data_IF_290381412108
#
_entry.id   IF_290381412108
#
_cell.length_a   1.000
_cell.length_b   1.000
_cell.length_c   1.000
_cell.angle_alpha   90.00
_cell.angle_beta   90.00
_cell.angle_gamma   90.00
#
_symmetry.space_group_name_H-M   'P 1'
#
loop_
_entity.id
_entity.type
_entity.pdbx_description
1 polymer ?
#
# COMPACT_ATOMS: atom_id res chain seq x y z
N UNK A 1 16.32 19.53 1.53
CA UNK A 1 15.68 18.99 2.06
C UNK A 1 16.71 18.01 2.86
N UNK A 2 16.22 17.72 3.97
CA UNK A 2 17.16 16.50 5.16
C UNK A 2 17.02 15.51 4.94
N UNK A 3 17.43 14.38 5.70
CA UNK A 3 17.34 13.28 5.67
C UNK A 3 15.87 12.89 6.35
N UNK A 4 15.87 13.70 7.20
CA UNK A 4 14.68 13.64 8.15
C UNK A 4 13.12 14.44 7.58
N UNK A 5 13.34 15.11 6.82
CA UNK A 5 12.32 15.92 6.24
C UNK A 5 12.05 14.94 4.81
N UNK A 6 13.09 14.15 4.25
CA UNK A 6 12.98 12.91 3.29
C UNK A 6 12.33 11.95 3.80
N UNK A 7 12.47 11.32 4.77
CA UNK A 7 11.55 10.47 5.59
C UNK A 7 10.39 10.74 5.99
N UNK A 8 10.29 11.80 6.78
CA UNK A 8 8.92 12.28 7.08
C UNK A 8 7.99 12.22 5.44
N UNK A 9 8.13 12.91 4.53
CA UNK A 9 7.70 12.74 3.50
C UNK A 9 7.04 11.96 2.62
N UNK A 10 7.79 10.36 2.88
CA UNK A 10 7.54 9.44 2.21
C UNK A 10 6.39 8.61 3.31
N UNK A 11 6.73 9.00 4.97
CA UNK A 11 5.61 8.70 5.96
C UNK A 11 4.23 9.13 5.30
N UNK A 12 4.56 9.76 5.45
CA UNK A 12 3.09 11.25 4.68
C UNK A 12 2.10 10.53 3.55
N UNK A 13 3.11 10.00 2.70
CA UNK A 13 2.82 9.74 1.14
C UNK A 13 1.96 7.90 1.84
N UNK A 14 2.75 7.17 2.68
CA UNK A 14 2.71 5.93 3.01
C UNK A 14 0.60 6.18 3.55
N UNK A 15 0.90 7.30 4.67
CA UNK A 15 -0.62 7.38 5.52
C UNK A 15 -1.47 7.47 4.18
N UNK A 16 -0.91 8.12 3.35
CA UNK A 16 -2.23 8.78 2.26
C UNK A 16 -2.40 7.43 1.86
N UNK A 17 -1.86 6.73 1.06
CA UNK A 17 -2.05 5.35 0.62
C UNK A 17 -3.03 4.58 1.47
N UNK A 18 -2.42 4.41 2.56
CA UNK A 18 -3.33 3.53 3.74
C UNK A 18 -4.82 3.98 3.73
N UNK A 19 -4.74 5.55 4.28
CA UNK A 19 -5.88 5.86 3.95
C UNK A 19 -7.12 6.26 3.02
N UNK A 20 -6.59 6.07 2.30
CA UNK A 20 -7.30 5.80 0.53
C UNK A 20 -7.92 4.56 0.45
N UNK A 21 -6.53 3.48 1.14
CA UNK A 21 -7.32 1.86 0.98
C UNK A 21 -8.37 1.89 2.13
N UNK A 22 -8.64 2.22 3.25
CA UNK A 22 -9.22 2.47 4.20
C UNK A 22 -10.63 2.74 3.73
N UNK A 23 -10.81 4.28 3.23
CA UNK A 23 -11.68 4.47 2.67
C UNK A 23 -11.94 3.92 1.36
N UNK A 24 -11.71 3.32 0.55
CA UNK A 24 -12.36 3.17 -0.54
C UNK A 24 -11.54 3.71 -1.96
N UNK A 25 -10.83 5.09 -1.84
CA UNK A 25 -10.51 5.82 -3.19
C UNK A 25 -9.48 5.27 -3.50
N UNK A 26 -8.42 4.38 -3.11
CA UNK A 26 -7.57 3.46 -3.84
C UNK A 26 -7.79 2.20 -3.40
N UNK A 27 -8.11 0.98 -5.00
CA UNK A 27 -8.02 -0.25 -4.55
C UNK A 27 -6.55 -1.16 -4.09
N UNK A 28 -7.15 -1.90 -3.37
CA UNK A 28 -6.24 -2.33 -2.26
C UNK A 28 -4.42 -3.36 -3.08
N UNK A 29 -4.74 -3.47 -4.17
CA UNK A 29 -4.06 -3.90 -5.03
C UNK A 29 -2.77 -2.93 -5.65
N UNK A 30 -3.40 -2.09 -6.07
CA UNK A 30 -2.84 -0.91 -6.49
C UNK A 30 -1.91 -0.40 -5.52
N UNK A 31 -2.43 0.04 -4.56
CA UNK A 31 -2.05 0.21 -3.22
C UNK A 31 -0.89 -0.38 -2.07
N UNK A 32 -1.28 -1.29 -1.98
CA UNK A 32 -0.06 -2.51 -1.95
C UNK A 32 1.01 -2.56 -2.56
N UNK A 33 1.02 -2.31 -4.04
CA UNK A 33 2.06 -2.02 -5.21
C UNK A 33 2.78 -0.63 -4.70
N UNK A 34 2.41 0.25 -4.63
CA UNK A 34 2.73 1.90 -4.31
C UNK A 34 3.11 1.56 -3.03
N UNK A 35 2.39 1.42 -2.11
CA UNK A 35 3.14 0.94 -0.14
C UNK A 35 4.36 -0.26 -0.40
N UNK A 36 4.72 -0.90 -1.21
CA UNK A 36 6.36 -1.84 -1.36
C UNK A 36 7.12 -1.07 -2.13
N UNK A 37 7.35 -0.11 -2.95
CA UNK A 37 7.74 0.82 -3.36
C UNK A 37 8.18 1.61 -2.38
N UNK A 38 7.97 2.10 -1.58
CA UNK A 38 7.93 3.15 -0.05
C UNK A 38 8.59 2.18 0.91
N UNK A 39 8.39 1.10 0.77
CA UNK A 39 9.21 0.51 2.07
C UNK A 39 10.34 0.62 2.03
N UNK A 40 11.44 0.95 1.37
CA UNK A 40 12.71 1.70 1.37
C UNK A 40 12.98 2.94 2.40
N UNK A 41 12.27 3.51 1.75
CA UNK A 41 12.08 4.98 1.84
C UNK A 41 11.47 5.56 3.25
N UNK A 42 10.31 4.54 3.64
CA UNK A 42 9.80 5.32 5.19
C UNK A 42 10.57 5.03 6.52
N UNK A 43 11.83 4.08 5.82
CA UNK A 43 12.79 3.66 7.35
C UNK A 43 11.94 2.68 8.77
N UNK A 44 11.53 2.01 8.60
CA UNK A 44 11.16 0.87 8.88
C UNK A 44 12.04 -0.08 9.24
N UNK A 45 11.67 -1.18 10.17
CA UNK A 45 12.76 -2.04 10.54
C UNK A 45 13.07 -3.04 9.57
N UNK A 46 13.58 -3.55 9.32
CA UNK A 46 14.30 -4.78 7.81
C UNK A 46 13.41 -5.72 8.26
N UNK A 47 12.45 -5.97 9.18
CA UNK A 47 11.48 -6.86 9.09
C UNK A 47 9.79 -6.32 9.92
N UNK A 48 9.58 -5.53 9.28
CA UNK A 48 8.32 -4.81 9.65
C UNK A 48 7.17 -5.65 9.21
N UNK A 49 6.20 -5.98 9.82
CA UNK A 49 5.48 -7.20 9.10
C UNK A 49 4.23 -6.20 8.12
N UNK A 50 3.64 -5.05 8.30
CA UNK A 50 3.23 -4.31 7.60
C UNK A 50 3.57 -4.23 6.27
N UNK A 51 4.92 -3.69 6.04
CA UNK A 51 5.60 -3.54 4.93
C UNK A 51 5.92 -5.10 4.24
N UNK A 52 6.35 -6.35 5.41
CA UNK A 52 6.29 -6.99 4.79
C UNK A 52 4.85 -7.66 3.66
N UNK A 53 3.53 -7.34 4.71
CA UNK A 53 2.05 -8.40 4.06
C UNK A 53 1.91 -7.20 2.89
N UNK A 54 2.05 -6.26 2.52
CA UNK A 54 2.03 -5.49 1.37
C UNK A 54 3.04 -6.20 0.25
N UNK A 55 3.97 -5.92 0.56
CA UNK A 55 5.09 -6.58 -0.57
C UNK A 55 4.54 -8.09 -0.94
N UNK A 56 3.93 -9.03 0.11
CA UNK A 56 3.58 -10.37 -0.50
C UNK A 56 2.32 -10.24 -1.11
N UNK A 57 1.01 -9.08 -0.94
CA UNK A 57 0.36 -9.26 -1.54
C UNK A 57 0.43 -8.64 -2.94
N UNK A 58 1.55 -7.39 -3.22
CA UNK A 58 2.33 -7.02 -4.53
C UNK A 58 2.59 -8.11 -5.30
N UNK A 59 3.21 -9.23 -4.37
CA UNK A 59 4.08 -10.22 -5.17
C UNK A 59 2.80 -11.33 -5.95
N UNK A 60 1.86 -11.41 -4.93
CA UNK A 60 0.79 -12.56 -5.66
C UNK A 60 -0.19 -12.11 -6.65
N UNK A 61 0.15 -10.54 -6.76
CA UNK A 61 -1.17 -9.83 -7.90
C UNK A 61 -0.52 -9.33 -9.05
N UNK A 62 1.03 -8.69 -8.40
CA UNK A 62 1.65 -8.64 -9.93
C UNK A 62 1.18 -9.01 -11.70
N UNK A 63 0.83 -9.50 -11.48
CA UNK A 63 0.52 -10.06 -12.86
C UNK A 63 -1.34 -9.15 -13.34
N UNK A 64 -1.76 -8.83 -11.98
CA UNK A 64 -3.36 -7.99 -12.25
C UNK A 64 -3.12 -6.77 -12.69
N UNK A 65 -4.02 -6.29 -13.69
CA UNK A 65 -3.49 -5.10 -14.00
C UNK A 65 -4.93 -3.85 -13.52
N UNK A 66 -4.32 -3.17 -12.48
CA UNK A 66 -5.11 -2.20 -11.53
C UNK A 66 -4.54 -1.04 -11.88
N UNK A 67 -3.62 -0.50 -12.22
CA UNK A 67 -3.23 1.06 -12.80
C UNK A 67 -3.62 1.56 -13.97
N UNK A 68 -2.91 2.35 -14.56
CA UNK A 68 -2.55 3.04 -15.38
C UNK A 68 -2.20 2.57 -16.77
N UNK A 69 -1.65 0.81 -16.76
CA UNK A 69 -1.37 -0.01 -17.17
C UNK A 69 -2.56 -0.63 -17.86
N UNK A 70 -3.62 -0.84 -17.26
CA UNK A 70 -4.62 -0.86 -18.04
C UNK A 70 -5.13 0.33 -19.11
N UNK A 71 -4.52 1.22 -19.28
CA UNK A 71 -5.05 2.21 -21.01
C UNK A 71 -4.53 1.10 -22.05
N UNK A 72 -3.23 0.34 -21.69
CA UNK A 72 -2.52 -0.29 -22.37
C UNK A 72 -2.96 -1.54 -23.07
N UNK A 73 -3.63 -2.06 -22.66
CA UNK A 73 -4.30 -3.50 -22.51
C UNK A 73 -5.12 -3.52 -23.37
N UNK A 74 -5.52 -4.80 -24.31
CA UNK A 74 -6.51 -4.88 -24.73
C UNK A 74 -8.17 -5.15 -23.91
N UNK A 75 -9.41 -4.13 -24.55
CA UNK A 75 -10.49 -4.64 -23.31
C UNK A 75 -10.59 -5.91 -23.23
N UNK A 76 -10.59 -7.03 -23.59
CA UNK A 76 -10.96 -8.40 -24.24
C UNK A 76 -10.40 -9.19 -22.69
N UNK A 77 -8.70 -8.55 -22.87
CA UNK A 77 -7.85 -9.42 -22.33
C UNK A 77 -8.44 -9.03 -20.32
N UNK A 78 -8.76 -7.54 -20.60
CA UNK A 78 -8.92 -6.76 -18.79
C UNK A 78 -10.19 -7.24 -18.66
N UNK A 79 -11.31 -8.04 -19.32
CA UNK A 79 -12.63 -8.58 -19.27
C UNK A 79 -12.18 -10.21 -18.80
N UNK A 80 -11.20 -10.63 -19.71
CA UNK A 80 -10.61 -12.21 -18.86
C UNK A 80 -10.04 -12.03 -17.85
N UNK A 81 -9.75 -10.91 -17.23
CA UNK A 81 -8.74 -11.34 -15.82
C UNK A 81 -9.77 -10.23 -14.51
N UNK A 82 -10.88 -9.88 -15.26
CA UNK A 82 -11.36 -9.10 -13.95
C UNK A 82 -12.33 -10.42 -12.55
N UNK A 83 -12.65 -11.02 -13.36
CA UNK A 83 -12.61 -12.36 -12.22
C UNK A 83 -11.47 -12.46 -11.50
N UNK A 84 -10.28 -12.80 -11.56
CA UNK A 84 -9.38 -13.22 -11.08
C UNK A 84 -8.75 -11.83 -9.92
N UNK A 85 -9.00 -10.60 -10.88
CA UNK A 85 -8.50 -9.59 -10.02
C UNK A 85 -9.48 -9.30 -8.31
N UNK A 86 -10.70 -9.33 -8.86
CA UNK A 86 -11.85 -9.53 -8.01
C UNK A 86 -11.64 -10.20 -6.60
N UNK A 87 -11.50 -11.96 -7.13
CA UNK A 87 -10.77 -12.53 -6.18
C UNK A 87 -9.63 -12.28 -5.38
N UNK A 88 -8.93 -11.60 -6.47
CA UNK A 88 -7.53 -11.06 -5.42
C UNK A 88 -7.83 -9.62 -4.65
N UNK A 89 -8.48 -8.87 -4.95
CA UNK A 89 -9.21 -8.33 -3.90
C UNK A 89 -10.09 -8.70 -2.77
N UNK A 90 -10.82 -9.30 -2.97
CA UNK A 90 -11.66 -9.86 -2.01
C UNK A 90 -10.29 -10.99 -0.73
N UNK A 91 -9.80 -11.11 -1.43
CA UNK A 91 -8.45 -11.59 -0.22
C UNK A 91 -7.86 -10.78 0.41
N UNK A 92 -7.07 -9.71 -0.25
CA UNK A 92 -6.35 -9.26 -0.60
C UNK A 92 -6.66 -8.23 0.83
N UNK A 93 -8.07 -7.16 0.71
CA UNK A 93 -8.69 -6.48 1.58
C UNK A 93 -8.45 -6.63 2.82
N UNK A 94 -8.94 -7.27 3.66
CA UNK A 94 -9.25 -7.62 5.25
C UNK A 94 -8.32 -7.77 6.09
N UNK A 95 -6.55 -8.25 5.40
CA UNK A 95 -5.46 -8.16 5.71
C UNK A 95 -4.67 -6.53 5.37
N UNK A 96 -4.94 -6.25 4.34
CA UNK A 96 -4.55 -4.92 3.95
C UNK A 96 -4.95 -3.81 5.31
N UNK A 97 -6.38 -3.90 5.60
CA UNK A 97 -6.95 -2.87 5.74
C UNK A 97 -6.56 -2.73 7.83
N UNK A 98 -5.84 -4.06 7.99
CA UNK A 98 -4.93 -4.11 9.37
C UNK A 98 -3.68 -3.27 9.01
N UNK A 99 -3.07 -3.61 8.03
CA UNK A 99 -1.79 -3.37 8.47
C UNK A 99 -1.81 -1.40 7.86
N UNK A 100 -2.57 -1.02 7.35
CA UNK A 100 -3.27 0.01 6.43
C UNK A 100 -3.14 0.75 7.96
N UNK A 101 -4.09 0.49 8.81
CA UNK A 101 -4.58 1.02 10.21
C UNK A 101 -3.10 1.31 10.95
N UNK A 102 -2.71 -0.05 11.17
CA UNK A 102 -1.26 -0.06 11.91
C UNK A 102 -0.20 1.24 11.29
N UNK A 103 -0.08 1.19 10.16
CA UNK A 103 0.48 2.32 9.32
C UNK A 103 -0.01 3.86 9.86
N UNK A 104 -0.90 4.28 9.50
CA UNK A 104 -1.59 5.34 9.69
C UNK A 104 -1.32 5.89 11.42
N UNK A 105 -1.63 4.80 12.06
CA UNK A 105 -1.56 5.13 13.38
C UNK A 105 -0.04 5.63 13.94
N UNK A 106 1.03 4.56 13.32
CA UNK A 106 2.43 4.97 13.40
C UNK A 106 3.12 6.21 12.96
N UNK A 107 2.56 6.48 11.48
CA UNK A 107 2.84 7.61 10.74
C UNK A 107 1.85 8.50 10.59
N UNK A 108 0.86 8.56 11.50
CA UNK A 108 -0.27 9.80 11.60
C UNK A 108 0.05 10.47 12.38
N UNK A 109 -0.82 12.14 12.40
CA UNK A 109 0.20 13.06 13.16
C UNK A 109 -0.54 12.37 14.69
N UNK A 110 -1.10 11.55 15.10
CA UNK A 110 -1.78 11.21 16.10
C UNK A 110 -0.39 9.72 17.07
N UNK A 111 0.56 9.73 15.98
CA UNK A 111 1.61 8.75 16.26
C UNK A 111 2.98 9.60 16.56
N UNK A 112 2.85 10.77 16.21
CA UNK A 112 3.98 11.27 16.70
C UNK A 112 3.82 11.95 17.81
N UNK A 113 3.77 11.27 19.39
CA UNK A 113 3.54 11.13 20.21
C UNK A 113 4.31 10.65 21.25
N UNK A 114 5.32 10.20 21.37
CA UNK A 114 6.05 9.69 22.55
C UNK A 114 7.80 8.91 22.07
N UNK A 115 8.11 10.35 21.45
CA UNK A 115 9.20 10.89 21.66
C UNK A 115 9.67 11.36 22.92
N UNK A 116 9.64 10.55 24.18
CA UNK A 116 10.34 11.13 25.46
C UNK A 116 11.24 10.43 26.05
N UNK A 117 12.53 10.91 26.36
CA UNK A 117 13.64 10.49 27.33
C UNK A 117 14.61 10.23 26.61
#
# INVERSE_FOLDING_TARGET
MSHEEYVIDFRRQAVALCSGILDGTINVIAGCHALRSLRWEVEVEQHDEDFFLFAMISSETETLPTGAERDQWAPAALAELEPELQEAIEWALPQAVVACRSVVQRFGPDGSGSGSA
#
